data_IF_581529640092
#
_entry.id   IF_581529640092
#
_cell.length_a   1.000
_cell.length_b   1.000
_cell.length_c   1.000
_cell.angle_alpha   90.00
_cell.angle_beta   90.00
_cell.angle_gamma   90.00
#
_symmetry.space_group_name_H-M   'P 1'
#
loop_
_entity.id
_entity.type
_entity.pdbx_description
1 polymer ?
#
# COMPACT_ATOMS: atom_id res chain seq x y z
N UNK A 1 34.12 -8.53 10.94
CA UNK A 1 32.52 -8.70 10.39
C UNK A 1 31.87 -7.92 8.83
N UNK A 2 31.30 -8.68 8.04
CA UNK A 2 30.18 -7.67 7.07
C UNK A 2 29.52 -6.76 7.61
N UNK A 3 29.43 -5.55 7.56
CA UNK A 3 29.21 -4.55 7.94
C UNK A 3 27.36 -4.35 7.59
N UNK A 4 27.69 -4.42 6.42
CA UNK A 4 26.83 -4.02 5.33
C UNK A 4 26.51 -4.97 3.83
N UNK A 5 25.54 -4.84 3.35
CA UNK A 5 25.66 -5.76 2.04
C UNK A 5 24.78 -5.24 1.20
N UNK A 6 24.77 -5.65 0.03
CA UNK A 6 24.14 -5.43 -1.21
C UNK A 6 23.54 -6.22 -1.80
N UNK A 7 22.26 -6.37 -1.44
CA UNK A 7 20.91 -7.32 -1.91
C UNK A 7 20.37 -6.83 -2.76
N UNK A 8 20.10 -7.77 -3.89
CA UNK A 8 19.14 -8.20 -5.02
C UNK A 8 17.89 -8.28 -4.83
N UNK A 9 16.71 -7.58 -4.97
CA UNK A 9 15.18 -7.71 -5.12
C UNK A 9 15.32 -8.80 -6.53
N UNK A 10 14.64 -10.17 -6.02
CA UNK A 10 14.99 -11.33 -7.62
C UNK A 10 13.59 -10.87 -7.96
N UNK A 11 12.76 -9.85 -8.11
CA UNK A 11 11.20 -9.55 -8.97
C UNK A 11 12.21 -8.68 -9.51
N UNK A 12 12.30 -6.99 -8.88
CA UNK A 12 12.54 -6.25 -9.90
C UNK A 12 14.24 -6.72 -10.45
N UNK A 13 15.27 -7.27 -9.68
CA UNK A 13 16.49 -6.64 -10.34
C UNK A 13 17.32 -6.12 -9.74
N UNK A 14 16.22 -5.03 -8.69
CA UNK A 14 17.03 -3.69 -8.24
C UNK A 14 17.95 -4.28 -7.37
N UNK A 15 19.05 -3.38 -6.86
CA UNK A 15 20.03 -3.88 -5.77
C UNK A 15 19.66 -3.04 -4.54
N UNK A 16 19.65 -3.04 -3.09
CA UNK A 16 19.96 -2.56 -1.92
C UNK A 16 20.67 -2.11 -1.33
N UNK A 17 21.16 -1.00 -0.71
CA UNK A 17 22.22 -1.59 0.66
C UNK A 17 21.55 -1.48 2.04
N UNK A 18 22.12 -2.66 2.50
CA UNK A 18 21.25 -3.18 3.84
C UNK A 18 22.49 -3.24 4.60
N UNK A 19 22.41 -2.60 6.13
CA UNK A 19 22.92 -2.13 7.26
C UNK A 19 22.38 -3.55 8.31
N UNK A 20 23.79 -4.30 8.57
CA UNK A 20 23.65 -5.36 9.56
C UNK A 20 23.79 -5.58 10.72
N UNK A 21 24.25 -3.84 10.87
CA UNK A 21 24.69 -3.33 12.21
C UNK A 21 23.31 -3.69 13.15
N UNK A 22 23.02 -3.97 14.44
CA UNK A 22 22.15 -3.91 15.69
C UNK A 22 21.35 -2.44 15.53
N UNK A 23 20.07 -2.23 15.16
CA UNK A 23 19.15 -1.46 15.09
C UNK A 23 19.79 -0.92 16.69
N UNK A 24 20.02 0.58 16.02
CA UNK A 24 19.99 1.50 17.14
C UNK A 24 19.25 2.90 17.05
N UNK A 25 18.72 3.46 18.30
CA UNK A 25 17.89 4.42 18.16
C UNK A 25 18.00 5.83 17.11
N UNK A 26 18.94 6.08 16.96
CA UNK A 26 19.55 7.31 16.26
C UNK A 26 19.40 6.73 14.67
N UNK A 27 19.32 5.54 14.57
CA UNK A 27 19.26 4.97 12.97
C UNK A 27 17.91 5.62 12.16
N UNK A 28 17.20 6.65 12.73
CA UNK A 28 16.17 7.57 11.79
C UNK A 28 15.88 8.73 12.26
N UNK A 29 17.16 9.26 13.04
CA UNK A 29 17.64 10.83 13.62
C UNK A 29 18.10 11.70 12.34
N UNK A 30 17.35 11.50 10.86
CA UNK A 30 17.73 12.02 9.91
C UNK A 30 16.91 13.55 10.13
N UNK A 31 16.27 14.33 11.21
CA UNK A 31 15.77 15.30 11.28
C UNK A 31 14.16 15.10 10.63
N UNK A 32 13.56 13.57 10.34
CA UNK A 32 12.59 13.54 10.14
C UNK A 32 11.39 13.21 11.72
N UNK A 33 12.18 12.93 12.23
CA UNK A 33 11.05 13.01 13.66
C UNK A 33 11.86 14.23 14.40
N UNK A 34 12.67 14.99 14.05
CA UNK A 34 13.01 15.89 14.46
C UNK A 34 12.80 17.32 13.68
N UNK A 35 12.75 17.38 12.46
CA UNK A 35 12.55 18.53 11.72
C UNK A 35 10.90 18.75 11.44
N UNK A 36 10.10 18.00 11.94
CA UNK A 36 8.76 17.58 12.39
C UNK A 36 8.77 17.81 13.80
N UNK A 37 8.68 18.72 14.38
CA UNK A 37 9.10 19.13 16.01
C UNK A 37 8.24 18.39 16.09
N UNK A 38 8.12 17.60 17.60
CA UNK A 38 6.81 17.74 18.21
C UNK A 38 6.21 18.77 18.90
N UNK A 39 5.34 19.26 17.41
CA UNK A 39 4.23 20.39 17.53
C UNK A 39 3.18 19.16 18.33
N UNK A 40 2.96 19.14 19.54
CA UNK A 40 2.73 20.04 20.26
C UNK A 40 2.08 21.35 20.18
N UNK A 41 1.86 22.05 19.04
CA UNK A 41 0.86 22.59 18.28
C UNK A 41 -0.59 21.90 18.08
N UNK A 42 -1.03 21.66 18.79
CA UNK A 42 -2.52 21.70 18.75
C UNK A 42 -3.08 22.59 17.82
N UNK A 43 -2.55 21.90 16.21
CA UNK A 43 -3.65 23.07 15.35
C UNK A 43 -4.78 22.38 15.89
N UNK A 44 -5.48 23.68 16.04
CA UNK A 44 -7.24 23.63 16.26
C UNK A 44 -7.30 22.53 15.10
N UNK A 45 -7.92 21.08 15.52
CA UNK A 45 -8.55 20.40 14.97
C UNK A 45 -9.80 20.63 14.03
N UNK A 46 -9.63 20.95 12.48
CA UNK A 46 -10.57 21.77 11.79
C UNK A 46 -11.62 20.35 12.46
N UNK A 47 -12.49 20.78 13.13
CA UNK A 47 -13.61 19.73 13.85
C UNK A 47 -14.31 18.90 12.68
N UNK A 48 -14.61 19.65 11.13
CA UNK A 48 -15.03 18.69 10.31
C UNK A 48 -14.23 18.82 9.11
N UNK A 49 -13.98 18.17 8.45
CA UNK A 49 -13.39 18.28 6.94
C UNK A 49 -14.77 17.60 5.81
N UNK A 50 -14.90 17.59 5.10
CA UNK A 50 -15.20 17.37 3.48
C UNK A 50 -15.98 15.70 3.74
N UNK A 51 -14.84 15.38 4.34
CA UNK A 51 -14.95 13.46 4.23
C UNK A 51 -15.88 13.03 5.63
N UNK A 52 -15.76 14.28 6.73
CA UNK A 52 -16.89 13.87 7.65
C UNK A 52 -17.97 13.62 7.26
N UNK A 53 -18.85 12.76 8.35
CA UNK A 53 -20.29 12.55 8.23
C UNK A 53 -20.97 13.90 8.75
N UNK A 54 -22.12 13.83 7.44
CA UNK A 54 -22.89 15.11 7.30
C UNK A 54 -22.77 16.07 6.33
N UNK A 55 -21.45 16.28 5.96
CA UNK A 55 -20.45 16.85 4.58
C UNK A 55 -20.60 16.12 3.39
N UNK A 56 -21.76 15.48 3.28
CA UNK A 56 -21.16 14.22 1.85
C UNK A 56 -21.43 15.42 0.78
N UNK A 57 -22.05 16.43 0.26
CA UNK A 57 -22.39 17.14 -1.00
C UNK A 57 -20.85 17.65 -0.71
N UNK A 58 -19.38 17.82 -0.22
CA UNK A 58 -18.49 18.28 -0.25
C UNK A 58 -17.70 17.25 -1.00
N UNK A 59 -17.56 16.00 -0.31
CA UNK A 59 -16.63 15.16 -0.93
C UNK A 59 -16.36 14.88 -2.25
N UNK A 60 -17.44 14.75 -2.84
CA UNK A 60 -17.58 14.12 -4.41
C UNK A 60 -18.44 13.57 -4.85
N UNK A 61 -19.38 13.32 -6.38
CA UNK A 61 -20.27 12.29 -6.31
C UNK A 61 -19.98 10.82 -5.81
N UNK A 62 -20.67 10.12 -5.04
CA UNK A 62 -20.90 8.96 -4.63
C UNK A 62 -20.60 7.88 -5.76
N UNK A 63 -20.25 6.80 -5.66
CA UNK A 63 -19.69 5.88 -6.21
C UNK A 63 -20.21 4.52 -6.31
N UNK A 64 -19.74 4.54 -4.26
CA UNK A 64 -19.81 3.25 -3.74
C UNK A 64 -20.06 4.20 -1.97
N UNK A 65 -20.54 3.05 -0.71
CA UNK A 65 -20.96 3.12 0.08
C UNK A 65 -21.54 1.71 0.60
N UNK A 66 -20.98 1.66 1.94
CA UNK A 66 -21.64 0.44 3.25
C UNK A 66 -22.03 1.18 4.16
N UNK A 67 -23.42 1.23 3.75
CA UNK A 67 -24.38 1.69 4.82
C UNK A 67 -24.97 0.65 4.91
N UNK A 68 -26.01 0.76 6.08
CA UNK A 68 -27.28 0.31 6.42
C UNK A 68 -28.75 1.09 7.16
N UNK A 69 -29.20 1.07 5.73
CA UNK A 69 -30.63 1.64 5.42
C UNK A 69 -30.88 3.12 5.51
N UNK A 70 -29.66 3.55 4.78
CA UNK A 70 -29.35 5.14 4.36
C UNK A 70 -29.55 5.26 2.57
N UNK A 71 -29.78 6.79 3.02
CA UNK A 71 -29.95 7.35 1.32
C UNK A 71 -28.50 7.37 0.96
N UNK A 72 -27.86 7.16 -0.47
CA UNK A 72 -26.74 7.83 -1.03
C UNK A 72 -26.63 9.50 -0.68
N UNK A 73 -25.30 9.66 -0.72
CA UNK A 73 -24.78 11.23 0.30
C UNK A 73 -26.07 11.69 1.57
N UNK A 74 -26.44 10.56 2.08
CA UNK A 74 -26.57 11.17 3.63
C UNK A 74 -25.74 10.11 4.44
N UNK A 75 -25.54 10.60 6.13
CA UNK A 75 -25.39 9.75 7.30
C UNK A 75 -25.65 8.11 7.38
N UNK A 76 -24.85 7.99 8.14
CA UNK A 76 -25.20 6.19 8.46
C UNK A 76 -24.11 5.60 7.30
N UNK A 77 -23.25 6.27 6.49
CA UNK A 77 -22.70 5.01 6.09
C UNK A 77 -20.84 5.10 6.89
N UNK A 78 -20.24 3.76 6.62
CA UNK A 78 -19.40 3.24 7.45
C UNK A 78 -17.91 3.52 6.63
N UNK A 79 -17.57 3.18 5.05
CA UNK A 79 -16.97 3.41 4.24
C UNK A 79 -17.86 4.19 2.63
N UNK A 80 -16.80 4.77 2.45
CA UNK A 80 -17.59 5.67 1.48
C UNK A 80 -16.50 6.06 -0.18
N UNK A 81 -16.94 5.74 -1.33
CA UNK A 81 -15.82 5.99 -2.00
C UNK A 81 -16.39 7.02 -3.26
N UNK A 82 -15.90 8.03 -3.50
CA UNK A 82 -16.86 9.26 -4.28
C UNK A 82 -15.48 9.52 -5.12
N UNK A 83 -16.20 9.87 -6.45
CA UNK A 83 -14.98 10.53 -7.38
C UNK A 83 -14.02 11.78 -6.64
N UNK A 84 -13.02 12.06 -7.15
CA UNK A 84 -12.14 13.15 -6.76
C UNK A 84 -12.05 13.96 -7.19
N UNK A 85 -12.29 15.27 -6.73
CA UNK A 85 -12.73 16.22 -7.51
C UNK A 85 -11.98 17.09 -7.81
N UNK A 86 -10.82 16.92 -8.00
CA UNK A 86 -9.26 17.26 -8.26
C UNK A 86 -8.63 16.35 -8.78
N UNK A 87 -9.23 15.54 -9.78
CA UNK A 87 -8.40 14.18 -10.27
C UNK A 87 -7.54 14.59 -11.16
N UNK A 88 -5.94 13.34 -10.95
CA UNK A 88 -5.15 13.89 -11.57
C UNK A 88 -5.30 12.78 -12.85
N UNK A 89 -6.15 12.50 -13.50
CA UNK A 89 -6.82 11.62 -14.39
C UNK A 89 -8.46 11.68 -14.84
N UNK A 90 -8.64 12.03 -16.13
CA UNK A 90 -9.81 12.43 -15.57
C UNK A 90 -11.30 10.95 -16.70
N UNK A 91 -11.91 10.88 -16.47
CA UNK A 91 -12.87 9.71 -17.27
C UNK A 91 -12.69 9.89 -18.53
N UNK A 92 -13.30 11.37 -18.56
CA UNK A 92 -13.68 11.97 -20.28
C UNK A 92 -12.64 12.09 -21.04
N UNK A 93 -12.04 11.79 -22.33
CA UNK A 93 -11.11 11.44 -22.98
C UNK A 93 -10.81 10.00 -23.74
N UNK A 94 -10.24 10.34 -24.85
CA UNK A 94 -9.86 9.33 -26.01
C UNK A 94 -8.33 8.67 -25.27
N UNK A 95 -8.14 7.39 -26.09
CA UNK A 95 -6.43 7.30 -26.02
C UNK A 95 -5.92 7.26 -27.19
N UNK A 96 -6.06 8.99 -27.96
CA UNK A 96 -5.20 9.35 -28.77
C UNK A 96 -4.21 9.39 -28.21
N UNK A 97 -3.11 9.36 -29.28
CA UNK A 97 -1.65 9.25 -28.74
C UNK A 97 -1.18 10.33 -30.09
N UNK A 98 0.10 11.55 -29.35
CA UNK A 98 0.26 12.91 -30.45
C UNK A 98 1.74 12.11 -30.56
N UNK A 99 2.60 12.54 -31.38
CA UNK A 99 4.14 12.38 -31.96
C UNK A 99 4.55 13.67 -32.58
N UNK A 100 5.69 14.14 -31.83
CA UNK A 100 6.13 15.00 -32.19
C UNK A 100 7.58 15.07 -31.94
N UNK A 101 8.13 14.06 -32.94
CA UNK A 101 9.73 13.68 -33.37
C UNK A 101 9.64 12.67 -32.11
N UNK A 102 11.11 12.71 -31.32
CA UNK A 102 10.46 11.93 -30.21
C UNK A 102 9.85 11.82 -28.60
N UNK A 103 9.04 12.95 -28.71
CA UNK A 103 8.08 13.72 -27.60
C UNK A 103 6.69 13.04 -28.29
N UNK A 104 6.26 12.26 -27.16
CA UNK A 104 5.00 11.42 -26.90
C UNK A 104 4.01 12.36 -26.46
N UNK A 105 2.61 12.51 -26.47
CA UNK A 105 1.69 13.16 -25.46
C UNK A 105 0.57 11.99 -25.99
N UNK A 106 -0.16 12.00 -24.40
CA UNK A 106 -2.00 11.37 -24.39
C UNK A 106 -2.22 12.22 -23.86
N UNK A 107 -4.13 12.16 -24.08
CA UNK A 107 -4.82 12.44 -22.91
C UNK A 107 -4.71 12.00 -21.59
N UNK A 108 -5.14 12.88 -20.78
CA UNK A 108 -5.02 13.00 -19.57
C UNK A 108 -6.07 11.08 -18.63
N UNK A 109 -6.38 10.23 -20.05
CA UNK A 109 -7.19 9.50 -19.30
C UNK A 109 -6.92 8.44 -18.28
N UNK A 110 -8.25 8.67 -16.97
CA UNK A 110 -8.58 7.61 -16.26
C UNK A 110 -9.12 7.62 -15.18
N UNK A 111 -9.33 7.25 -14.31
CA UNK A 111 -10.20 7.56 -13.33
C UNK A 111 -9.16 7.89 -11.71
N UNK A 112 -9.62 8.75 -11.17
CA UNK A 112 -9.34 8.67 -9.77
C UNK A 112 -10.10 8.93 -8.73
N UNK A 113 -10.41 8.10 -7.65
CA UNK A 113 -11.36 7.64 -6.82
C UNK A 113 -10.94 7.90 -5.76
N UNK A 114 -11.60 8.53 -4.52
CA UNK A 114 -11.17 8.56 -2.87
C UNK A 114 -12.07 7.77 -2.29
N UNK A 115 -11.81 6.78 -1.17
CA UNK A 115 -12.13 5.48 -0.32
C UNK A 115 -12.10 6.46 1.09
N UNK A 116 -13.12 7.15 1.43
CA UNK A 116 -13.17 7.31 2.54
C UNK A 116 -13.65 6.29 4.01
N UNK A 117 -12.53 6.02 4.61
CA UNK A 117 -12.49 4.67 5.21
C UNK A 117 -13.62 4.82 6.39
N UNK A 118 -13.70 5.93 7.18
CA UNK A 118 -14.36 6.25 8.42
C UNK A 118 -15.51 7.73 7.98
N UNK A 119 -16.35 7.31 8.80
CA UNK A 119 -16.96 8.74 8.96
C UNK A 119 -16.19 9.59 9.80
N UNK A 120 -15.65 9.14 10.84
CA UNK A 120 -15.11 9.90 12.43
C UNK A 120 -13.52 10.69 12.01
N UNK A 121 -13.57 11.99 11.71
CA UNK A 121 -12.42 12.51 11.68
C UNK A 121 -11.30 11.88 11.79
N UNK A 122 -10.86 11.83 13.45
CA UNK A 122 -9.60 11.52 14.41
C UNK A 122 -9.35 9.83 14.78
N UNK A 123 -10.01 8.85 13.55
CA UNK A 123 -9.84 8.06 13.35
C UNK A 123 -8.67 7.30 12.37
N UNK A 124 -7.21 6.99 12.25
CA UNK A 124 -6.55 6.53 11.19
C UNK A 124 -6.82 5.20 11.09
N UNK A 125 -6.62 4.82 9.98
CA UNK A 125 -6.73 3.28 9.77
C UNK A 125 -6.63 2.30 10.81
N UNK A 126 -5.15 2.37 10.84
CA UNK A 126 -4.79 1.17 12.18
C UNK A 126 -5.50 0.96 13.24
N UNK A 127 -5.94 2.22 13.76
CA UNK A 127 -7.22 2.26 15.08
C UNK A 127 -8.83 1.48 14.85
N UNK A 128 -8.78 1.56 13.43
CA UNK A 128 -10.40 1.17 12.55
C UNK A 128 -10.15 -0.63 13.52
N UNK A 129 -11.64 -0.67 14.11
CA UNK A 129 -12.12 -2.52 14.24
C UNK A 129 -11.82 -3.38 12.38
N UNK A 130 -11.45 -4.31 13.26
CA UNK A 130 -11.54 -5.14 12.36
C UNK A 130 -12.28 -5.61 10.88
N UNK A 131 -13.64 -5.21 11.35
CA UNK A 131 -15.07 -5.28 10.77
C UNK A 131 -14.74 -4.20 9.88
N UNK A 132 -13.98 -3.17 10.63
CA UNK A 132 -14.37 -1.64 9.14
C UNK A 132 -12.84 -2.10 8.19
N UNK A 133 -12.19 -2.49 8.49
CA UNK A 133 -10.86 -2.70 7.82
C UNK A 133 -11.00 -3.45 6.27
N UNK A 134 -11.97 -4.86 6.77
CA UNK A 134 -12.95 -5.58 6.02
C UNK A 134 -13.16 -5.11 4.91
N UNK A 135 -14.35 -3.88 5.73
CA UNK A 135 -15.30 -3.01 4.70
C UNK A 135 -14.40 -2.07 3.64
N UNK A 136 -13.65 -1.67 4.65
CA UNK A 136 -12.30 -1.01 3.21
C UNK A 136 -11.51 -1.61 2.14
N UNK A 137 -11.31 -2.53 2.75
CA UNK A 137 -10.56 -3.85 1.88
C UNK A 137 -11.70 -3.99 0.66
N UNK A 138 -12.92 -4.33 0.96
CA UNK A 138 -14.32 -4.40 0.46
C UNK A 138 -14.52 -3.81 -0.64
N UNK A 139 -14.34 -2.18 -0.41
CA UNK A 139 -14.57 -1.25 -1.04
C UNK A 139 -13.71 -1.25 -2.41
N UNK A 140 -12.39 -1.23 -1.74
CA UNK A 140 -11.04 -1.43 -3.13
C UNK A 140 -11.49 -2.38 -3.91
N UNK A 141 -12.37 -3.95 -3.60
CA UNK A 141 -12.07 -4.97 -4.69
C UNK A 141 -13.26 -4.33 -5.38
N UNK A 142 -14.32 -4.05 -4.69
CA UNK A 142 -15.65 -4.04 -5.79
C UNK A 142 -15.69 -2.69 -6.84
N UNK A 143 -14.26 -1.11 -6.51
CA UNK A 143 -13.92 -0.46 -6.77
C UNK A 143 -13.00 -0.98 -8.00
N UNK A 144 -12.08 -1.61 -7.96
CA UNK A 144 -11.39 -2.23 -8.83
C UNK A 144 -12.06 -3.08 -10.01
N UNK A 145 -13.38 -4.00 -9.15
CA UNK A 145 -14.16 -5.14 -10.77
C UNK A 145 -14.94 -4.09 -11.19
N UNK A 146 -15.30 -2.89 -10.70
CA UNK A 146 -16.15 -1.99 -11.52
C UNK A 146 -14.96 -0.78 -12.71
N UNK A 147 -14.11 -0.74 -12.07
CA UNK A 147 -13.34 0.45 -13.67
C UNK A 147 -12.76 -0.96 -14.28
N UNK A 148 -12.44 -2.24 -13.89
CA UNK A 148 -11.93 -3.34 -15.07
C UNK A 148 -12.99 -3.56 -16.01
N UNK A 149 -14.16 -3.14 -15.75
CA UNK A 149 -15.22 -3.06 -17.33
C UNK A 149 -14.56 -2.14 -18.11
N UNK A 150 -14.01 -0.99 -17.91
CA UNK A 150 -13.75 -0.03 -19.00
C UNK A 150 -12.52 -0.39 -19.80
N UNK A 151 -12.39 -1.55 -20.88
CA UNK A 151 -11.90 -1.89 -21.44
C UNK A 151 -10.52 -0.73 -21.62
N UNK A 152 -10.76 0.36 -21.83
CA UNK A 152 -9.85 1.18 -22.07
C UNK A 152 -8.33 1.21 -21.25
N UNK A 153 -8.80 0.95 -19.81
CA UNK A 153 -7.92 0.55 -18.46
C UNK A 153 -6.87 -0.67 -18.76
N UNK A 154 -6.27 -0.54 -18.85
CA UNK A 154 -5.19 -1.34 -18.08
C UNK A 154 -4.81 -1.75 -16.65
N UNK A 155 -4.81 -1.20 -16.22
CA UNK A 155 -4.52 -1.43 -15.04
C UNK A 155 -5.35 -0.07 -13.64
N UNK A 156 -5.60 -0.54 -12.14
CA UNK A 156 -5.57 0.54 -11.28
C UNK A 156 -4.98 -0.09 -10.17
N UNK A 157 -4.29 1.11 -9.46
CA UNK A 157 -3.49 1.14 -8.43
C UNK A 157 -4.28 1.70 -7.14
N UNK A 158 -4.28 0.77 -5.89
CA UNK A 158 -4.91 1.84 -4.93
C UNK A 158 -4.26 1.96 -3.65
N UNK A 159 -4.08 2.92 -2.90
CA UNK A 159 -2.55 3.75 -2.05
C UNK A 159 -3.66 4.24 -1.06
N UNK A 160 -2.25 4.64 -0.07
CA UNK A 160 -2.58 5.38 0.70
C UNK A 160 -1.57 5.76 1.83
N UNK A 161 -1.75 7.35 1.58
CA UNK A 161 -0.90 8.05 2.03
C UNK A 161 -1.76 8.59 3.77
N UNK A 162 -0.60 8.12 5.00
CA UNK A 162 -1.28 8.56 6.37
C UNK A 162 0.10 9.28 6.74
N UNK A 163 -0.01 10.42 7.06
CA UNK A 163 0.83 11.52 7.92
C UNK A 163 1.64 12.45 6.44
N UNK A 164 1.71 13.70 6.74
CA UNK A 164 2.44 14.65 6.16
C UNK A 164 3.72 14.27 5.84
N UNK A 165 4.70 13.43 6.26
CA UNK A 165 6.05 13.04 5.39
C UNK A 165 5.46 11.55 4.28
N UNK A 166 4.30 11.06 4.71
CA UNK A 166 4.05 9.98 3.25
C UNK A 166 3.07 10.66 2.16
N UNK A 167 3.10 12.41 2.65
CA UNK A 167 2.26 12.91 1.51
C UNK A 167 0.96 13.23 1.43
N UNK A 168 0.65 13.18 3.06
CA UNK A 168 -1.13 13.11 3.03
C UNK A 168 -1.51 14.96 3.30
N UNK A 169 -2.30 15.31 2.64
CA UNK A 169 -2.58 16.48 2.42
C UNK A 169 -3.94 16.99 3.36
N UNK A 170 -4.86 15.95 3.45
CA UNK A 170 -5.57 15.59 4.41
C UNK A 170 -5.53 14.92 5.41
N UNK A 171 -6.05 14.65 7.07
CA UNK A 171 -5.68 14.15 8.28
C UNK A 171 -6.77 12.92 8.10
N UNK A 172 -8.20 13.16 7.80
CA UNK A 172 -9.27 12.29 7.70
C UNK A 172 -8.60 11.38 7.47
N UNK A 173 -9.18 9.91 7.94
CA UNK A 173 -8.69 8.69 6.92
C UNK A 173 -9.19 8.21 5.66
N UNK A 174 -8.41 8.06 4.52
CA UNK A 174 -8.56 7.98 3.66
C UNK A 174 -7.26 6.78 2.54
N UNK A 175 -8.14 6.25 1.71
CA UNK A 175 -7.12 5.75 0.73
C UNK A 175 -7.85 6.23 -0.87
N UNK A 176 -6.94 5.92 -2.14
CA UNK A 176 -7.06 6.36 -2.98
C UNK A 176 -6.93 5.20 -4.39
N UNK A 177 -8.01 5.14 -5.11
CA UNK A 177 -8.15 4.24 -6.46
C UNK A 177 -7.39 5.28 -7.68
N UNK A 178 -6.38 4.97 -8.27
CA UNK A 178 -6.36 5.50 -9.62
C UNK A 178 -6.07 4.58 -11.53
N UNK A 179 -6.86 4.32 -11.89
CA UNK A 179 -7.28 4.08 -12.66
C UNK A 179 -6.30 4.53 -14.45
N UNK A 180 -5.38 4.30 -14.77
CA UNK A 180 -4.42 3.98 -16.07
C UNK A 180 -5.08 3.19 -17.39
N UNK A 181 -4.37 4.29 -18.45
CA UNK A 181 -4.95 3.18 -19.91
C UNK A 181 -3.17 2.76 -19.93
N UNK A 182 -2.70 2.58 -18.70
CA UNK A 182 -0.93 2.31 -19.35
C UNK A 182 -0.58 1.05 -18.21
N UNK A 183 0.19 0.24 -18.40
CA UNK A 183 1.00 -0.62 -16.58
C UNK A 183 1.74 0.55 -16.37
N UNK A 184 2.16 0.84 -15.24
CA UNK A 184 2.88 2.30 -14.63
C UNK A 184 4.37 1.00 -14.67
N UNK A 185 5.53 1.88 -14.89
CA UNK A 185 6.75 1.56 -15.16
C UNK A 185 7.37 0.28 -13.63
N UNK A 186 6.70 0.95 -12.97
CA UNK A 186 6.98 0.18 -10.91
C UNK A 186 6.24 -1.45 -11.13
N UNK A 187 5.45 -1.12 -11.75
CA UNK A 187 3.73 -2.58 -11.96
C UNK A 187 4.96 -3.38 -12.82
N UNK A 188 4.59 -2.70 -14.27
CA UNK A 188 5.43 -3.36 -15.58
C UNK A 188 6.99 -4.11 -15.25
N UNK A 189 7.88 -3.54 -14.27
CA UNK A 189 9.39 -4.12 -13.85
C UNK A 189 8.76 -5.52 -13.24
N UNK A 190 7.81 -5.16 -12.16
CA UNK A 190 7.40 -6.21 -10.97
C UNK A 190 6.48 -7.54 -12.11
N UNK A 191 5.74 -7.23 -13.32
CA UNK A 191 5.76 -8.28 -14.30
C UNK A 191 6.63 -8.58 -15.25
N UNK A 192 7.49 -8.15 -15.50
CA UNK A 192 8.35 -8.79 -16.44
C UNK A 192 9.33 -9.58 -15.47
N UNK A 193 9.67 -8.78 -14.54
CA UNK A 193 10.53 -10.17 -13.41
C UNK A 193 9.83 -11.33 -13.06
N UNK A 194 8.49 -11.36 -12.71
CA UNK A 194 7.77 -12.27 -11.93
C UNK A 194 7.14 -13.24 -13.58
N UNK A 195 7.30 -12.85 -15.11
CA UNK A 195 7.26 -13.76 -16.28
C UNK A 195 8.54 -14.38 -16.45
N UNK A 196 9.70 -13.44 -16.20
CA UNK A 196 10.74 -14.20 -16.56
C UNK A 196 11.36 -15.00 -15.57
N UNK A 197 10.75 -15.15 -14.22
CA UNK A 197 11.19 -16.02 -13.47
C UNK A 197 10.22 -17.65 -13.27
N UNK A 198 9.37 -17.26 -14.28
CA UNK A 198 8.29 -18.61 -14.06
C UNK A 198 8.73 -18.87 -15.38
N UNK A 199 8.80 -18.10 -16.54
CA UNK A 199 10.03 -18.44 -17.68
C UNK A 199 11.09 -19.52 -17.16
N UNK A 200 12.09 -19.19 -16.35
CA UNK A 200 12.95 -20.08 -16.41
C UNK A 200 12.82 -21.13 -15.08
N UNK A 201 11.83 -21.47 -13.92
CA UNK A 201 11.81 -22.22 -13.16
C UNK A 201 10.13 -22.92 -13.09
N UNK A 202 9.45 -22.49 -14.08
CA UNK A 202 7.96 -22.69 -14.09
C UNK A 202 7.08 -22.44 -12.99
N UNK A 203 7.80 -21.55 -12.00
CA UNK A 203 7.15 -21.30 -10.31
C UNK A 203 6.81 -20.05 -10.20
N UNK A 204 6.09 -19.26 -10.07
CA UNK A 204 5.59 -17.78 -9.43
C UNK A 204 6.64 -17.56 -8.08
N UNK A 205 7.49 -16.23 -8.80
CA UNK A 205 8.23 -15.59 -8.01
C UNK A 205 7.89 -15.45 -6.32
N UNK A 206 6.83 -15.05 -6.07
CA UNK A 206 6.33 -14.17 -4.94
C UNK A 206 5.55 -15.71 -4.37
N UNK A 207 5.22 -16.92 -4.83
CA UNK A 207 4.97 -18.22 -3.93
C UNK A 207 6.23 -18.47 -3.80
N UNK A 208 7.39 -18.55 -4.60
CA UNK A 208 8.99 -19.32 -3.91
C UNK A 208 8.94 -18.69 -2.59
N UNK A 209 9.16 -16.94 -2.61
CA UNK A 209 9.81 -16.02 -1.56
C UNK A 209 8.53 -16.05 -0.73
N UNK A 210 6.85 -16.49 -0.20
CA UNK A 210 6.54 -16.95 0.49
C UNK A 210 6.81 -18.43 1.09
N UNK A 211 7.39 -19.30 0.59
CA UNK A 211 7.27 -20.81 1.36
C UNK A 211 8.72 -20.63 1.30
N UNK A 212 9.24 -19.97 0.96
CA UNK A 212 10.95 -20.04 1.74
C UNK A 212 10.97 -18.74 3.31
N UNK A 213 10.13 -18.05 2.91
CA UNK A 213 9.64 -17.24 4.15
C UNK A 213 9.14 -17.95 5.34
N UNK A 214 8.20 -19.01 4.78
CA UNK A 214 7.74 -20.03 5.69
C UNK A 214 8.32 -20.31 6.65
N UNK A 215 9.63 -21.33 5.62
CA UNK A 215 10.46 -22.59 5.86
C UNK A 215 11.60 -21.99 6.85
N UNK A 216 12.02 -20.69 6.62
CA UNK A 216 12.85 -20.17 6.86
C UNK A 216 12.63 -19.37 8.46
N UNK A 217 11.15 -18.65 8.73
CA UNK A 217 10.65 -17.69 9.55
C UNK A 217 11.66 -16.79 9.64
N UNK A 218 12.79 -16.70 9.31
CA UNK A 218 13.55 -15.30 9.66
C UNK A 218 12.81 -14.09 9.45
N UNK A 219 12.11 -13.75 8.39
CA UNK A 219 11.55 -12.50 7.43
C UNK A 219 10.07 -12.60 7.78
N UNK A 220 9.32 -13.51 8.75
CA UNK A 220 8.24 -13.55 8.78
C UNK A 220 8.00 -12.81 9.68
N UNK A 221 6.66 -11.88 9.53
CA UNK A 221 6.22 -11.09 10.56
C UNK A 221 4.78 -11.82 11.00
N UNK A 222 4.13 -12.39 10.10
CA UNK A 222 3.16 -13.20 10.48
C UNK A 222 2.64 -14.23 9.59
N UNK A 223 2.83 -15.78 9.97
CA UNK A 223 2.40 -16.49 9.62
C UNK A 223 0.72 -16.96 9.43
N UNK A 224 0.00 -16.25 9.74
CA UNK A 224 -1.34 -16.38 10.11
C UNK A 224 -2.11 -16.94 9.07
N UNK A 225 -2.52 -17.59 7.80
CA UNK A 225 -3.05 -18.40 6.95
C UNK A 225 -4.27 -18.13 6.82
N UNK A 226 -5.21 -17.69 5.87
CA UNK A 226 -4.53 -17.49 4.53
C UNK A 226 -3.81 -16.53 4.14
N UNK A 227 -2.98 -15.87 4.57
CA UNK A 227 -2.68 -14.23 4.59
C UNK A 227 -1.17 -14.09 5.28
N UNK A 228 -0.02 -14.29 4.85
CA UNK A 228 1.34 -13.98 5.22
C UNK A 228 1.51 -12.79 5.35
N UNK A 229 2.72 -11.98 6.25
CA UNK A 229 3.18 -10.66 6.24
C UNK A 229 4.43 -10.86 6.30
N UNK A 230 5.39 -10.58 5.17
CA UNK A 230 7.06 -10.48 5.43
C UNK A 230 7.74 -9.42 5.35
N UNK A 231 9.31 -9.50 5.78
CA UNK A 231 10.02 -8.45 4.80
C UNK A 231 10.52 -8.74 4.13
N UNK A 232 10.65 -8.02 2.89
CA UNK A 232 11.21 -8.44 1.75
C UNK A 232 12.73 -8.93 1.80
N UNK A 233 13.45 -9.34 1.28
CA UNK A 233 14.84 -9.79 1.30
C UNK A 233 15.77 -8.51 1.22
N UNK A 234 15.50 -7.82 0.03
CA UNK A 234 16.07 -6.27 -0.18
C UNK A 234 14.92 -5.55 -0.15
N UNK A 235 14.22 -4.94 1.03
CA UNK A 235 13.61 -4.38 1.86
C UNK A 235 14.34 -2.30 1.90
N UNK A 236 13.25 -2.04 0.75
CA UNK A 236 13.63 -0.39 0.18
C UNK A 236 13.64 0.32 1.14
N UNK A 237 13.04 0.56 2.55
CA UNK A 237 12.68 1.17 3.71
C UNK A 237 12.97 0.23 4.88
N UNK A 238 13.12 1.00 6.02
CA UNK A 238 12.86 0.06 7.32
C UNK A 238 11.96 -0.14 7.70
N UNK A 239 11.33 -1.67 8.16
CA UNK A 239 10.04 -1.85 8.54
C UNK A 239 9.20 -1.80 7.35
N UNK A 240 9.80 -2.20 5.74
CA UNK A 240 9.38 -2.31 4.55
C UNK A 240 8.21 -4.07 4.98
N UNK A 241 7.07 -4.12 4.82
CA UNK A 241 6.29 -4.91 4.80
C UNK A 241 4.98 -5.63 4.10
N UNK A 242 5.22 -7.20 3.43
CA UNK A 242 4.44 -7.06 2.33
C UNK A 242 2.94 -8.02 3.24
N UNK A 243 2.14 -7.86 2.52
CA UNK A 243 0.81 -9.03 3.06
C UNK A 243 0.62 -9.41 1.90
N UNK A 244 0.61 -10.97 1.34
CA UNK A 244 0.21 -11.50 0.44
C UNK A 244 -0.50 -12.59 1.00
N UNK A 245 -1.25 -13.61 0.00
CA UNK A 245 -2.18 -14.72 0.23
C UNK A 245 -1.15 -15.84 0.50
N UNK A 246 -1.33 -16.42 1.13
CA UNK A 246 -0.30 -18.36 1.22
C UNK A 246 -0.75 -18.82 -0.14
N UNK A 247 -1.74 -18.81 -0.55
CA UNK A 247 -1.68 -19.94 -1.93
C UNK A 247 -1.43 -18.49 -3.12
N UNK A 248 -1.73 -18.97 -4.03
CA UNK A 248 -0.74 -18.25 -5.63
C UNK A 248 -2.62 -17.62 -6.17
N UNK A 249 -2.50 -16.17 -6.03
CA UNK A 249 -3.77 -15.52 -6.10
C UNK A 249 -3.00 -14.39 -7.22
N UNK A 250 -2.94 -13.84 -8.33
CA UNK A 250 -2.63 -12.82 -9.15
C UNK A 250 -3.39 -11.30 -9.19
N UNK A 251 -4.33 -11.61 -8.64
CA UNK A 251 -5.68 -10.52 -8.52
C UNK A 251 -6.53 -10.50 -7.32
N UNK A 252 -6.52 -8.76 -6.94
CA UNK A 252 -6.94 -8.66 -5.48
C UNK A 252 -8.55 -8.30 -5.76
N UNK A 253 -8.70 -8.39 -7.42
CA UNK A 253 -10.45 -7.82 -7.30
C UNK A 253 -10.94 -9.50 -7.35
N UNK A 254 -10.53 -10.65 -7.43
CA UNK A 254 -11.10 -11.81 -7.59
C UNK A 254 -10.85 -12.36 -6.11
N UNK A 255 -10.14 -11.69 -5.21
CA UNK A 255 -9.71 -12.05 -3.69
C UNK A 255 -11.10 -12.11 -3.21
N UNK A 256 -11.57 -13.68 -2.13
CA UNK A 256 -12.83 -14.31 -1.32
C UNK A 256 -12.95 -13.14 -0.17
N UNK A 257 -14.08 -13.00 -0.15
CA UNK A 257 -14.35 -12.71 1.45
C UNK A 257 -13.61 -13.30 2.79
N UNK A 258 -13.61 -14.30 2.82
CA UNK A 258 -12.51 -15.08 3.95
C UNK A 258 -11.08 -14.53 3.83
N UNK A 259 -10.53 -14.35 2.51
CA UNK A 259 -9.20 -13.39 1.87
C UNK A 259 -9.26 -12.58 2.71
N UNK A 260 -10.10 -11.11 2.19
CA UNK A 260 -10.23 -10.02 2.67
C UNK A 260 -10.53 -10.15 3.94
N UNK A 261 -11.05 -10.79 5.23
CA UNK A 261 -11.08 -11.15 6.28
C UNK A 261 -10.05 -11.15 7.26
N UNK A 262 -9.40 -12.72 6.85
CA UNK A 262 -8.14 -12.27 7.27
C UNK A 262 -7.01 -11.28 6.59
N UNK A 263 -7.04 -10.80 6.00
CA UNK A 263 -6.39 -9.71 5.00
C UNK A 263 -6.51 -8.75 6.42
N UNK A 264 -7.50 -8.18 6.57
CA UNK A 264 -7.66 -7.55 7.96
C UNK A 264 -7.45 -7.70 9.10
N UNK A 265 -7.39 -8.44 9.59
CA UNK A 265 -6.81 -8.83 10.82
C UNK A 265 -5.50 -8.97 11.03
N UNK A 266 -4.51 -9.43 9.61
CA UNK A 266 -3.10 -9.29 9.73
C UNK A 266 -2.87 -8.34 9.61
N UNK A 267 -3.45 -7.71 8.88
CA UNK A 267 -3.39 -6.01 7.90
C UNK A 267 -3.51 -4.90 9.52
N UNK A 268 -3.98 -5.33 10.76
CA UNK A 268 -4.32 -4.81 11.95
C UNK A 268 -3.45 -4.67 13.12
N UNK A 269 -2.83 -6.16 12.40
CA UNK A 269 -2.11 -6.65 13.81
C UNK A 269 -0.42 -6.00 13.29
N UNK A 270 0.11 -6.03 12.15
CA UNK A 270 1.10 -5.66 11.08
C UNK A 270 1.38 -3.93 11.60
N UNK A 271 -0.08 -3.39 11.54
CA UNK A 271 -0.12 -1.74 11.78
C UNK A 271 0.38 -1.58 13.33
N UNK A 272 -0.28 -2.40 14.39
CA UNK A 272 -0.38 -2.22 15.42
C UNK A 272 1.30 -2.39 15.99
N UNK A 273 1.83 -3.55 15.54
CA UNK A 273 3.35 -3.51 15.64
C UNK A 273 4.34 -2.63 14.69
N UNK A 274 4.26 -2.23 13.82
CA UNK A 274 4.73 -0.92 13.30
C UNK A 274 4.48 0.63 13.68
N UNK A 275 3.53 0.37 14.58
CA UNK A 275 2.90 1.91 15.33
C UNK A 275 3.91 1.58 16.24
N UNK A 276 3.79 0.63 17.05
CA UNK A 276 4.77 0.33 18.14
C UNK A 276 6.57 1.20 18.31
N UNK A 277 6.89 -0.32 17.25
CA UNK A 277 8.17 -0.27 16.38
C UNK A 277 8.56 1.14 16.59
N UNK A 278 8.05 1.92 15.74
CA UNK A 278 8.51 3.41 15.19
C UNK A 278 7.88 4.26 15.57
N UNK A 279 6.94 4.38 16.90
CA UNK A 279 6.31 5.25 17.33
C UNK A 279 5.48 6.28 16.43
N UNK A 280 4.16 5.18 15.93
CA UNK A 280 3.49 5.40 14.69
C UNK A 280 3.91 6.89 13.60
N UNK A 281 4.51 6.27 12.97
CA UNK A 281 4.64 6.69 11.81
C UNK A 281 4.08 7.02 10.82
N UNK A 282 4.22 7.93 10.29
CA UNK A 282 3.73 8.13 8.66
C UNK A 282 4.59 7.04 7.78
N UNK A 283 3.20 6.67 6.93
CA UNK A 283 3.06 5.70 5.98
C UNK A 283 2.55 5.78 4.84
N UNK A 284 2.87 4.86 3.74
CA UNK A 284 2.09 4.68 2.17
C UNK A 284 1.58 3.26 2.41
N UNK A 285 0.68 2.61 2.00
CA UNK A 285 0.10 1.81 1.38
C UNK A 285 0.01 2.01 0.60
N UNK A 286 0.47 0.47 -0.47
CA UNK A 286 0.65 0.15 -2.14
C UNK A 286 -0.04 -1.34 -2.10
N UNK A 287 -1.25 -1.05 -3.15
CA UNK A 287 -1.91 -2.64 -3.35
C UNK A 287 -0.71 -2.75 -4.80
N UNK A 288 -0.62 -3.73 -5.11
CA UNK A 288 -0.32 -4.37 -6.13
C UNK A 288 -0.72 -5.84 -6.45
N UNK A 289 -1.60 -5.51 -7.94
CA UNK A 289 -2.62 -6.53 -8.31
C UNK A 289 -2.17 -6.43 -9.85
N UNK A 290 -2.14 -8.00 -10.65
CA UNK A 290 -2.11 -8.27 -11.85
C UNK A 290 -2.91 -6.70 -12.97
N UNK A 291 -2.42 -6.37 -13.76
CA UNK A 291 -3.26 -6.01 -14.64
C UNK A 291 -4.14 -6.71 -15.53
N UNK A 292 -4.97 -5.74 -15.96
CA UNK A 292 -6.31 -6.33 -16.43
C UNK A 292 -5.99 -6.97 -17.62
N UNK A 293 -5.63 -6.77 -18.59
CA UNK A 293 -5.54 -8.06 -19.55
C UNK A 293 -5.04 -9.43 -19.14
N UNK A 294 -4.62 -10.03 -18.05
CA UNK A 294 -4.51 -11.66 -17.72
C UNK A 294 -3.00 -12.48 -18.40
N UNK A 295 -2.71 -11.52 -19.17
CA UNK A 295 -1.42 -12.16 -19.39
C UNK A 295 -0.34 -12.46 -18.34
N UNK A 296 -0.36 -11.41 -17.21
CA UNK A 296 0.54 -11.76 -15.97
C UNK A 296 -0.10 -13.49 -14.67
N UNK A 297 -1.25 -13.05 -15.19
CA UNK A 297 -2.24 -14.21 -13.92
C UNK A 297 -1.03 -15.65 -13.68
N UNK A 298 -0.56 -16.08 -13.97
CA UNK A 298 0.13 -17.13 -14.30
C UNK A 298 1.65 -16.84 -13.13
N UNK A 299 2.08 -15.64 -13.77
CA UNK A 299 3.06 -15.25 -12.78
C UNK A 299 3.14 -13.80 -11.80
N UNK A 300 2.07 -13.61 -11.49
CA UNK A 300 2.21 -12.68 -10.92
C UNK A 300 1.25 -12.91 -9.34
N UNK A 301 1.60 -12.44 -8.35
CA UNK A 301 0.59 -12.38 -7.17
C UNK A 301 0.55 -11.29 -6.38
N UNK A 302 -1.13 -10.98 -5.91
CA UNK A 302 -1.22 -9.62 -5.84
C UNK A 302 -0.42 -9.74 -4.49
N UNK A 303 -0.24 -8.36 -3.57
CA UNK A 303 0.39 -8.20 -2.50
C UNK A 303 0.16 -6.52 -1.71
N UNK A 304 0.14 -6.14 -0.76
CA UNK A 304 -0.01 -5.32 -0.01
C UNK A 304 0.92 -4.80 0.91
N UNK A 305 1.55 -3.42 -0.15
CA UNK A 305 3.22 -2.83 0.44
C UNK A 305 2.73 -2.28 1.82
N UNK A 306 3.72 -2.30 2.85
CA UNK A 306 3.52 -1.32 4.36
C UNK A 306 4.57 -0.42 3.90
N UNK A 307 4.52 0.54 3.70
CA UNK A 307 5.69 1.40 3.37
C UNK A 307 6.05 2.21 4.43
N UNK A 308 6.65 2.59 5.60
CA UNK A 308 7.12 3.10 7.18
C UNK A 308 7.88 4.31 6.38
N UNK A 309 7.50 5.84 6.96
CA UNK A 309 8.26 7.08 6.19
C UNK A 309 9.22 7.54 7.33
N UNK A 310 10.28 6.42 7.78
CA UNK A 310 11.51 6.84 8.75
C UNK A 310 12.74 7.48 8.13
N UNK A 311 12.66 7.40 6.97
CA UNK A 311 14.18 7.58 6.34
C UNK A 311 13.39 8.71 4.87
N UNK A 312 14.63 9.21 4.59
CA UNK A 312 14.61 10.16 3.35
C UNK A 312 15.41 9.58 2.41
N UNK A 313 15.10 9.46 0.88
CA UNK A 313 16.27 9.75 0.01
C UNK A 313 17.17 11.01 -0.50
N UNK A 314 18.01 10.66 -0.42
CA UNK A 314 19.55 12.00 -0.49
C UNK A 314 19.77 11.97 -2.04
N UNK A 315 20.59 12.92 -2.47
CA UNK A 315 20.97 12.92 -4.02
C UNK A 315 21.80 11.28 -4.31
N UNK A 316 22.18 10.69 -3.05
CA UNK A 316 22.69 9.22 -3.55
C UNK A 316 21.41 8.42 -4.79
N UNK A 317 20.45 8.39 -3.74
CA UNK A 317 19.39 7.46 -3.61
C UNK A 317 18.75 7.94 -5.29
N UNK A 318 18.62 9.28 -5.17
CA UNK A 318 18.11 10.32 -6.53
C UNK A 318 19.01 9.69 -7.79
N UNK A 319 19.92 9.68 -7.28
CA UNK A 319 21.01 9.72 -8.54
C UNK A 319 21.52 8.21 -8.71
N UNK A 320 20.81 7.15 -8.51
CA UNK A 320 21.31 5.43 -8.40
C UNK A 320 20.46 4.85 -8.78
N UNK A 321 19.17 5.24 -7.42
CA UNK A 321 18.21 4.32 -7.56
C UNK A 321 18.30 2.77 -6.37
N UNK A 322 19.55 3.36 -6.08
CA UNK A 322 19.97 2.27 -4.99
C UNK A 322 19.52 2.70 -3.19
N UNK A 323 18.32 2.05 -2.87
CA UNK A 323 17.96 2.74 -1.13
C UNK A 323 19.27 2.52 -0.18
N UNK A 324 19.71 3.14 0.38
CA UNK A 324 20.68 2.47 1.97
C UNK A 324 19.33 2.64 2.74
N UNK A 325 18.79 1.07 3.20
CA UNK A 325 18.23 1.06 4.61
C UNK A 325 18.93 0.61 5.77
N UNK A 326 18.88 1.22 7.15
CA UNK A 326 19.77 0.95 8.34
C UNK A 326 19.04 -0.20 9.16
N UNK A 327 18.38 -1.15 8.61
CA UNK A 327 17.87 -2.27 8.94
C UNK A 327 17.64 -3.48 8.45
N UNK A 328 18.07 -4.11 8.27
CA UNK A 328 18.20 -5.64 7.81
C UNK A 328 16.84 -5.80 8.28
N UNK A 329 16.44 -6.49 6.79
CA UNK A 329 14.84 -7.23 7.12
C UNK A 329 14.86 -8.71 7.96
N UNK A 330 15.78 -9.38 8.25
CA UNK A 330 15.61 -10.05 9.48
C UNK A 330 15.26 -9.51 10.53
N UNK A 331 16.34 -8.30 11.21
CA UNK A 331 15.99 -7.25 12.09
C UNK A 331 15.21 -7.06 12.51
N UNK A 332 14.40 -6.07 10.95
CA UNK A 332 12.54 -5.39 11.42
C UNK A 332 11.91 -6.69 11.84
N UNK A 333 11.82 -8.00 10.75
CA UNK A 333 10.68 -8.89 11.55
C UNK A 333 11.44 -9.41 12.52
N UNK A 334 12.14 -9.62 13.45
CA UNK A 334 12.55 -9.65 14.90
C UNK A 334 11.75 -8.82 15.88
N UNK A 335 12.03 -7.50 15.10
CA UNK A 335 11.63 -5.97 16.09
C UNK A 335 9.94 -6.57 16.44
N UNK A 336 9.61 -6.71 14.85
CA UNK A 336 7.92 -6.89 15.01
C UNK A 336 7.68 -7.64 15.50
N UNK A 337 7.71 -9.25 15.64
CA UNK A 337 7.40 -10.31 16.08
C UNK A 337 7.32 -10.15 17.64
N UNK A 338 8.68 -9.42 18.22
CA UNK A 338 8.98 -9.33 19.77
C UNK A 338 7.79 -8.06 20.48
N UNK A 339 7.06 -7.83 19.00
CA UNK A 339 6.01 -7.18 19.88
C UNK A 339 4.96 -7.71 19.70
N UNK A 340 4.21 -7.75 21.34
CA UNK A 340 2.66 -8.08 21.80
C UNK A 340 2.02 -7.26 22.10
N UNK A 341 0.68 -6.90 20.04
CA UNK A 341 0.19 -5.51 20.66
C UNK A 341 -0.98 -5.93 21.94
N UNK A 342 -0.98 -4.84 22.99
CA UNK A 342 -2.06 -4.50 23.70
C UNK A 342 -3.11 -3.78 23.06
N UNK A 343 -4.35 -4.66 23.19
CA UNK A 343 -5.67 -4.30 22.87
C UNK A 343 -6.76 -5.12 23.13
N UNK A 344 -8.06 -4.65 23.22
CA UNK A 344 -8.96 -5.54 23.17
C UNK A 344 -9.54 -6.23 22.32
N UNK A 345 -9.07 -5.99 21.14
CA UNK A 345 -9.71 -6.12 19.53
C UNK A 345 -8.65 -7.01 18.65
N UNK A 346 -7.66 -7.45 19.22
CA UNK A 346 -7.29 -8.51 18.41
C UNK A 346 -7.50 -9.72 18.10
#
# INVERSE_FOLDING_TARGET
MVTTELRRDPITGRSVVIDLSPLHPNDFDDGVASGFSRSSEVTEVEAACAFCEGREGEAGPELLAWREGSHTNTPGWSVRVVANRRPMLRIEGGLDRRIDGVFETRDGLGAHEVVIETPVHDQPLQNLPVDRLWRVLWAWRTRLQDLKQDARFATAIVFKNHGRAAGARMDHAHSQIAAYPIVPAALDEKVRGAAAHLGHTGHCIFCDMTEQGLRDGRRTVSDTLPVIAITPFASRVPFETWLMPGEHAARFDEASDATLEAMSVVLKDVMARVDWALGRPAYNLVLHTAPFSGDADLAFHWHLEVIPRVTRWSGLEWGTGIPRNPVSPEEAARVLRGVKPVGPDL
#
